data_IF_347150755649
#
_entry.id   IF_347150755649
#
_cell.length_a   1.000
_cell.length_b   1.000
_cell.length_c   1.000
_cell.angle_alpha   90.00
_cell.angle_beta   90.00
_cell.angle_gamma   90.00
#
_symmetry.space_group_name_H-M   'P 1'
#
loop_
_entity.id
_entity.type
_entity.pdbx_description
1 polymer ?
#
# COMPACT_ATOMS: atom_id res chain seq x y z
N UNK A 1 12.86 -19.64 -2.38
CA UNK A 1 11.28 -19.60 -3.02
C UNK A 1 10.81 -18.50 -2.59
N UNK A 2 10.00 -18.07 -4.16
CA UNK A 2 9.73 -16.55 -4.50
C UNK A 2 8.41 -16.17 -3.29
N UNK A 3 7.86 -15.24 -2.86
CA UNK A 3 7.15 -15.01 -2.10
C UNK A 3 6.00 -14.61 -3.11
N UNK A 4 4.64 -15.28 -2.30
CA UNK A 4 3.42 -15.16 -3.36
C UNK A 4 2.47 -13.28 -2.39
N UNK A 5 2.63 -12.50 -3.29
CA UNK A 5 2.37 -11.71 -2.86
C UNK A 5 0.97 -11.22 -3.90
N UNK A 6 0.23 -10.88 -2.59
CA UNK A 6 -1.51 -9.68 -2.85
C UNK A 6 -1.06 -8.51 -3.18
N UNK A 7 -0.94 -7.54 -3.45
CA UNK A 7 -1.39 -6.36 -3.37
C UNK A 7 -2.58 -5.49 -3.10
N UNK A 8 -2.98 -5.06 -2.31
CA UNK A 8 -4.49 -4.11 -2.27
C UNK A 8 -4.68 -2.64 -2.56
N UNK A 9 -4.50 -2.39 -3.33
CA UNK A 9 -3.97 -1.22 -3.98
C UNK A 9 -5.16 -0.41 -3.91
N UNK A 10 -5.30 1.22 -3.52
CA UNK A 10 -6.26 2.46 -3.84
C UNK A 10 -5.80 3.36 -5.04
N UNK A 11 -4.60 2.76 -5.98
CA UNK A 11 -3.70 2.99 -6.92
C UNK A 11 -3.70 4.97 -6.77
N UNK A 12 -3.07 5.04 -5.80
CA UNK A 12 -2.12 6.11 -6.12
C UNK A 12 -0.82 5.98 -6.86
N UNK A 13 0.12 7.44 -6.23
CA UNK A 13 1.19 7.79 -6.98
C UNK A 13 2.57 6.50 -6.23
N UNK A 14 2.20 6.57 -4.80
CA UNK A 14 3.49 5.17 -4.03
C UNK A 14 2.63 3.86 -4.13
N UNK A 15 1.27 3.35 -4.48
CA UNK A 15 0.80 2.59 -5.55
C UNK A 15 1.19 2.05 -6.17
N UNK A 16 1.74 2.31 -7.40
CA UNK A 16 2.19 2.55 -8.45
C UNK A 16 3.57 2.50 -8.25
N UNK A 17 4.44 2.89 -7.34
CA UNK A 17 5.82 2.89 -7.31
C UNK A 17 6.34 1.35 -6.75
N UNK A 18 5.43 0.76 -5.60
CA UNK A 18 5.43 -0.21 -4.64
C UNK A 18 5.09 -1.31 -5.85
N UNK A 19 3.80 -1.09 -6.82
CA UNK A 19 3.83 -2.51 -7.98
C UNK A 19 5.02 -2.55 -8.57
N UNK A 20 5.42 -1.21 -9.23
CA UNK A 20 6.45 -1.65 -10.26
C UNK A 20 7.84 -1.71 -9.49
N UNK A 21 7.94 -1.69 -7.86
CA UNK A 21 9.52 -2.32 -7.26
C UNK A 21 8.87 -3.78 -7.02
N UNK A 22 7.38 -4.44 -6.93
CA UNK A 22 7.22 -6.05 -6.72
C UNK A 22 7.67 -6.31 -8.08
N UNK A 23 6.79 -5.87 -9.03
CA UNK A 23 7.28 -6.41 -10.15
C UNK A 23 9.03 -6.85 -10.66
N UNK A 24 9.49 -5.80 -10.13
CA UNK A 24 11.20 -5.40 -10.37
C UNK A 24 11.99 -6.39 -9.33
N UNK A 25 11.40 -7.38 -8.40
CA UNK A 25 11.56 -7.91 -7.20
C UNK A 25 11.91 -9.19 -7.82
N UNK A 26 13.38 -9.90 -7.78
CA UNK A 26 13.28 -11.21 -8.21
C UNK A 26 12.68 -12.24 -7.39
N UNK A 27 12.51 -11.60 -6.01
CA UNK A 27 12.43 -12.66 -5.21
C UNK A 27 10.61 -12.85 -4.79
N UNK A 28 9.68 -12.15 -5.81
CA UNK A 28 8.70 -12.03 -5.32
C UNK A 28 7.77 -12.60 -6.49
N UNK A 29 6.81 -12.83 -6.11
CA UNK A 29 5.48 -13.37 -7.37
C UNK A 29 4.46 -12.58 -7.01
N UNK A 30 3.50 -11.70 -7.45
CA UNK A 30 2.68 -10.83 -7.98
C UNK A 30 1.63 -12.37 -8.30
N UNK A 31 0.45 -12.21 -7.26
CA UNK A 31 -0.10 -13.89 -7.87
C UNK A 31 -1.78 -12.75 -8.56
N UNK A 32 -1.61 -11.57 -7.83
CA UNK A 32 -2.87 -10.54 -8.41
C UNK A 32 -2.71 -9.40 -7.44
N UNK A 33 -3.97 -8.53 -7.77
CA UNK A 33 -4.11 -6.77 -7.59
C UNK A 33 -5.31 -7.03 -7.20
N UNK A 34 -5.76 -6.86 -5.61
CA UNK A 34 -7.21 -6.06 -5.23
C UNK A 34 -7.29 -4.89 -5.00
N UNK A 35 -7.87 -4.61 -5.77
CA UNK A 35 -8.42 -3.04 -6.02
C UNK A 35 -9.10 -2.67 -4.72
N UNK A 36 -8.91 -1.42 -4.45
CA UNK A 36 -9.99 -0.60 -3.02
C UNK A 36 -10.15 0.74 -3.59
N UNK A 37 -10.90 1.57 -2.81
CA UNK A 37 -10.85 2.90 -2.64
C UNK A 37 -10.08 3.72 -2.21
N UNK A 38 -9.99 4.73 -1.98
CA UNK A 38 -8.90 5.40 -1.60
C UNK A 38 -8.80 6.67 -2.13
N UNK A 39 -7.55 6.63 -2.35
CA UNK A 39 -6.43 7.45 -2.87
C UNK A 39 -7.14 8.09 -4.50
N UNK A 40 -8.12 7.82 -4.84
CA UNK A 40 -8.91 7.13 -6.01
C UNK A 40 -10.20 6.80 -5.75
N UNK A 41 -11.59 6.42 -6.66
CA UNK A 41 -12.58 5.71 -6.52
C UNK A 41 -12.00 4.66 -6.92
N UNK A 42 -12.74 3.79 -6.94
CA UNK A 42 -12.70 2.01 -7.00
C UNK A 42 -12.49 1.78 -8.59
N UNK A 43 -13.34 2.39 -9.29
CA UNK A 43 -13.59 2.19 -10.72
C UNK A 43 -12.18 3.03 -11.31
N UNK A 44 -11.67 4.03 -10.83
CA UNK A 44 -10.34 4.78 -11.39
C UNK A 44 -9.38 4.18 -11.19
N UNK A 45 -9.06 3.10 -9.84
CA UNK A 45 -8.11 2.30 -9.28
C UNK A 45 -8.07 1.07 -10.19
N UNK A 46 -8.94 0.42 -10.45
CA UNK A 46 -9.07 -1.00 -11.39
C UNK A 46 -8.56 -0.41 -12.86
N UNK A 47 -9.30 0.79 -13.46
CA UNK A 47 -8.76 1.57 -14.75
C UNK A 47 -7.00 1.51 -14.65
N UNK A 48 -6.79 2.37 -13.54
CA UNK A 48 -5.54 2.46 -13.27
C UNK A 48 -4.51 0.91 -13.21
N UNK A 49 -4.93 0.04 -12.53
CA UNK A 49 -3.89 -1.15 -11.91
C UNK A 49 -3.87 -1.98 -13.85
N UNK A 50 -4.76 -2.07 -14.29
CA UNK A 50 -4.86 -2.34 -16.22
C UNK A 50 -4.27 -2.06 -16.95
N UNK A 51 -4.00 -0.67 -17.01
CA UNK A 51 -2.71 0.33 -17.46
C UNK A 51 -1.93 -0.03 -17.35
N UNK A 52 -1.62 0.36 -15.80
CA UNK A 52 -0.21 0.05 -15.60
C UNK A 52 -0.11 -1.31 -15.54
N UNK A 53 -0.37 -2.93 -15.23
CA UNK A 53 0.16 -3.82 -16.10
C UNK A 53 0.46 -4.03 -17.19
N UNK A 54 -0.30 -4.05 -18.31
CA UNK A 54 0.48 -3.05 -19.53
C UNK A 54 0.99 -2.67 -20.36
N UNK A 55 1.25 -1.60 -19.19
CA UNK A 55 2.65 -0.11 -19.44
C UNK A 55 3.76 -1.37 -18.93
N UNK A 56 3.22 -1.69 -17.74
CA UNK A 56 4.56 -2.86 -17.66
C UNK A 56 5.12 -4.50 -18.37
N UNK A 57 4.28 -4.67 -18.85
CA UNK A 57 3.84 -5.74 -19.99
C UNK A 57 4.21 -7.05 -19.11
N UNK A 58 3.06 -6.79 -17.79
CA UNK A 58 2.48 -7.65 -17.48
C UNK A 58 0.61 -8.34 -16.87
N UNK A 59 -0.03 -7.73 -18.17
CA UNK A 59 -1.15 -7.61 -18.28
C UNK A 59 -1.56 -9.41 -17.85
N UNK A 60 -0.66 -10.55 -18.09
CA UNK A 60 -1.52 -11.48 -17.18
C UNK A 60 -1.69 -11.56 -16.31
N UNK A 61 -0.99 -10.83 -15.47
CA UNK A 61 -1.44 -10.53 -13.86
C UNK A 61 -2.78 -10.03 -13.44
N UNK A 62 -3.67 -10.89 -12.73
CA UNK A 62 -5.31 -10.66 -12.48
C UNK A 62 -5.43 -9.42 -11.92
N UNK A 63 -6.70 -8.93 -11.84
CA UNK A 63 -7.04 -7.47 -10.99
C UNK A 63 -8.75 -8.07 -10.78
N UNK A 64 -8.68 -7.80 -9.01
CA UNK A 64 -10.15 -8.49 -8.54
C UNK A 64 -10.73 -7.21 -8.11
N UNK A 65 -11.77 -7.20 -8.25
CA UNK A 65 -12.76 -5.80 -7.90
C UNK A 65 -13.09 -5.89 -6.15
N UNK A 66 -13.16 -5.21 -5.27
CA UNK A 66 -13.19 -5.22 -3.93
C UNK A 66 -14.17 -4.15 -3.66
N UNK A 67 -14.31 -3.82 -1.92
CA UNK A 67 -15.34 -2.79 -1.41
C UNK A 67 -15.03 -1.34 -2.31
N UNK A 68 -16.39 -0.88 -2.92
CA UNK A 68 -16.07 0.33 -3.32
C UNK A 68 -16.14 1.47 -2.08
N UNK A 69 -16.78 1.23 -1.08
CA UNK A 69 -16.52 2.13 0.15
C UNK A 69 -16.54 1.83 1.54
N UNK A 70 -16.83 2.86 2.83
CA UNK A 70 -16.11 2.49 3.91
C UNK A 70 -17.33 0.78 4.91
N UNK A 71 -16.65 0.63 5.12
CA UNK A 71 -17.72 -0.35 5.86
C UNK A 71 -18.75 0.33 6.91
N UNK A 72 -18.60 1.38 6.87
CA UNK A 72 -19.71 1.92 8.12
C UNK A 72 -20.92 3.31 6.59
N UNK A 73 -20.23 3.29 5.46
CA UNK A 73 -20.99 3.88 4.21
C UNK A 73 -21.70 3.11 3.49
N UNK A 74 -22.33 3.77 2.64
CA UNK A 74 -22.89 3.04 1.40
C UNK A 74 -22.20 3.81 0.00
N UNK A 75 -21.18 4.70 0.19
CA UNK A 75 -20.50 5.39 -1.00
C UNK A 75 -18.93 5.84 -0.21
N UNK A 76 -18.68 6.21 -1.24
CA UNK A 76 -17.17 7.02 -1.35
C UNK A 76 -17.06 7.97 -2.04
N UNK A 77 -16.85 9.13 -1.40
CA UNK A 77 -15.94 10.49 -2.05
C UNK A 77 -14.43 10.17 -1.55
N UNK A 78 -13.90 10.95 -2.68
CA UNK A 78 -12.18 11.27 -2.69
C UNK A 78 -12.21 12.69 -1.42
N UNK A 79 -11.65 12.19 -0.28
CA UNK A 79 -11.43 13.08 -0.02
C UNK A 79 -9.90 14.37 -0.36
N UNK A 80 -10.10 15.36 -0.31
CA UNK A 80 -9.97 16.57 -0.86
C UNK A 80 -7.74 16.12 -0.68
N UNK A 81 -7.62 16.39 0.10
CA UNK A 81 -6.65 15.49 0.49
C UNK A 81 -5.73 14.45 -0.43
N UNK A 82 -6.35 13.43 -0.19
CA UNK A 82 -5.88 12.02 -1.55
C UNK A 82 -5.95 13.37 -3.22
N UNK A 83 -6.81 13.71 -3.33
CA UNK A 83 -6.83 14.64 -4.92
C UNK A 83 -5.85 15.57 -4.70
N UNK A 84 -5.26 16.24 -3.47
CA UNK A 84 -4.08 17.00 -3.46
C UNK A 84 -2.94 16.42 -4.07
N UNK A 85 -2.72 15.18 -3.68
CA UNK A 85 -1.30 14.56 -3.13
C UNK A 85 -1.26 13.65 -4.37
N UNK A 86 -2.45 12.94 -5.28
CA UNK A 86 -2.73 11.87 -6.39
C UNK A 86 -3.19 12.11 -7.52
N UNK A 87 -3.78 13.67 -7.82
CA UNK A 87 -4.43 14.39 -8.73
C UNK A 87 -6.23 13.35 -8.78
N UNK A 88 -6.56 13.69 -9.60
CA UNK A 88 -8.31 13.29 -9.92
C UNK A 88 -7.94 11.61 -10.60
N UNK A 89 -7.45 11.40 -11.26
CA UNK A 89 -6.33 10.31 -12.08
C UNK A 89 -5.86 9.33 -11.30
N UNK A 90 -5.19 9.58 -9.96
CA UNK A 90 -4.54 8.89 -8.86
C UNK A 90 -3.14 8.45 -9.31
N UNK A 91 -2.59 9.55 -11.07
CA UNK A 91 -1.12 9.26 -11.18
C UNK A 91 -0.56 11.00 -11.68
N UNK A 92 -0.85 11.61 -10.44
CA UNK A 92 -0.37 13.17 -10.60
C UNK A 92 -0.85 14.01 -12.01
N UNK A 93 -2.10 13.75 -12.58
CA UNK A 93 -2.63 14.34 -14.01
C UNK A 93 -1.62 13.14 -14.97
N UNK A 94 -0.52 12.70 -14.98
CA UNK A 94 -0.03 12.09 -15.72
C UNK A 94 -0.54 11.04 -16.92
N UNK A 95 -0.94 11.32 -17.80
CA UNK A 95 -1.89 10.29 -18.41
C UNK A 95 -0.55 8.94 -18.48
N UNK A 96 -1.48 7.88 -18.06
CA UNK A 96 -0.62 6.23 -18.46
C UNK A 96 -0.59 5.69 -19.83
N UNK A 97 0.76 5.94 -20.20
CA UNK A 97 0.95 5.54 -21.91
C UNK A 97 0.77 4.14 -22.32
N UNK A 98 -0.47 3.99 -21.94
CA UNK A 98 -0.85 2.32 -22.24
C UNK A 98 -2.50 2.12 -22.26
N UNK A 99 -3.37 1.26 -22.91
CA UNK A 99 -4.27 1.40 -22.78
C UNK A 99 -4.72 -0.59 -22.37
N UNK A 100 -5.39 -0.51 -21.45
CA UNK A 100 -5.71 -2.05 -20.82
C UNK A 100 -6.69 -3.05 -21.60
N UNK A 101 -5.78 -3.47 -22.29
CA UNK A 101 -5.90 -5.13 -22.99
C UNK A 101 -6.88 -6.68 -22.08
N UNK A 102 -6.97 -6.45 -21.19
CA UNK A 102 -7.27 -7.11 -20.11
C UNK A 102 -8.75 -6.37 -19.23
N UNK A 103 -9.70 -7.07 -18.89
CA UNK A 103 -10.69 -6.58 -17.95
C UNK A 103 -10.39 -7.32 -16.02
N UNK A 104 -11.05 -6.75 -15.63
CA UNK A 104 -11.25 -6.75 -13.99
C UNK A 104 -11.88 -8.70 -14.05
N UNK A 105 -11.27 -9.47 -13.09
CA UNK A 105 -12.00 -10.69 -12.96
C UNK A 105 -13.16 -10.71 -12.44
N UNK A 106 -13.95 -11.84 -12.93
CA UNK A 106 -15.43 -11.79 -12.54
C UNK A 106 -15.82 -12.27 -10.73
N UNK A 107 -14.41 -12.91 -10.10
CA UNK A 107 -14.41 -12.98 -8.76
C UNK A 107 -13.81 -11.95 -8.22
N UNK A 108 -14.61 -11.92 -7.39
CA UNK A 108 -14.39 -11.12 -5.52
C UNK A 108 -13.04 -10.62 -5.39
N UNK A 109 -12.15 -9.36 -5.06
CA UNK A 109 -11.12 -9.47 -4.40
C UNK A 109 -11.61 -10.20 -2.99
N UNK A 110 -12.23 -10.23 -2.25
CA UNK A 110 -12.71 -10.85 -0.75
C UNK A 110 -12.01 -12.45 -1.71
N UNK A 111 -13.10 -12.90 -2.09
CA UNK A 111 -13.38 -14.23 -2.55
C UNK A 111 -11.40 -14.79 -2.79
N UNK A 112 -11.08 -13.64 -3.98
CA UNK A 112 -9.61 -14.03 -4.29
C UNK A 112 -8.42 -14.00 -2.95
N UNK A 113 -8.83 -12.99 -1.64
CA UNK A 113 -8.13 -13.26 -0.93
C UNK A 113 -8.25 -14.52 -0.06
N UNK A 114 -9.61 -14.95 0.31
CA UNK A 114 -9.90 -15.96 1.18
C UNK A 114 -9.55 -17.27 0.36
N UNK A 115 -9.64 -17.88 -1.06
CA UNK A 115 -9.43 -18.72 -1.62
C UNK A 115 -7.23 -18.78 -1.67
N UNK A 116 -7.05 -17.63 -2.03
CA UNK A 116 -5.35 -17.69 -1.67
C UNK A 116 -4.79 -17.95 -0.41
N UNK A 117 -5.33 -17.75 0.26
CA UNK A 117 -4.95 -17.95 2.04
C UNK A 117 -5.15 -19.35 2.49
N UNK A 118 -6.12 -19.82 1.96
CA UNK A 118 -6.52 -21.38 1.78
C UNK A 118 -5.37 -21.98 1.02
N UNK A 119 -5.49 -22.12 -0.65
CA UNK A 119 -4.56 -22.24 -1.03
C UNK A 119 -2.66 -22.50 -0.80
N UNK A 120 -2.22 -21.30 -0.61
CA UNK A 120 -0.96 -21.08 0.29
C UNK A 120 -0.53 -21.28 1.39
N UNK A 121 0.77 -21.81 1.76
CA UNK A 121 0.75 -21.21 3.42
C UNK A 121 1.38 -20.27 3.50
N UNK A 122 1.48 -20.01 4.95
CA UNK A 122 1.79 -18.73 5.56
C UNK A 122 2.93 -17.97 5.77
N UNK A 123 3.80 -18.80 5.01
CA UNK A 123 5.59 -18.77 4.82
C UNK A 123 5.53 -18.48 3.50
N UNK A 124 4.53 -18.90 2.20
CA UNK A 124 4.68 -18.55 0.95
C UNK A 124 4.26 -17.25 0.96
N UNK A 125 2.89 -17.02 1.33
CA UNK A 125 2.04 -15.74 1.15
C UNK A 125 1.89 -14.66 1.70
N UNK A 126 2.10 -13.52 0.81
CA UNK A 126 2.03 -12.41 2.19
C UNK A 126 0.98 -11.34 1.25
N UNK A 127 -0.06 -10.75 2.24
CA UNK A 127 -1.20 -9.60 2.01
C UNK A 127 -0.55 -8.53 2.20
N UNK A 128 -0.18 -7.57 1.52
CA UNK A 128 0.04 -6.11 1.43
C UNK A 128 -0.79 -5.26 0.62
N UNK A 129 -1.60 -4.38 1.95
CA UNK A 129 -2.57 -3.58 1.96
C UNK A 129 -1.92 -2.49 1.88
N UNK A 130 -1.91 -1.67 1.12
CA UNK A 130 -1.17 -0.08 0.86
C UNK A 130 -2.94 1.02 0.66
N UNK A 131 -3.77 0.77 0.83
CA UNK A 131 -5.48 1.57 0.64
C UNK A 131 -5.57 0.93 2.54
N UNK A 132 -7.46 1.18 2.27
CA UNK A 132 -8.30 0.49 3.66
C UNK A 132 -8.32 -0.44 3.90
N UNK A 133 -8.55 -1.10 5.06
CA UNK A 133 -8.17 -2.30 5.43
C UNK A 133 -9.89 -3.02 4.67
N UNK A 134 -10.66 -2.10 4.71
CA UNK A 134 -12.16 -3.01 3.78
C UNK A 134 -12.30 -4.42 3.52
N UNK A 135 -11.23 -4.60 2.55
CA UNK A 135 -11.37 -6.14 1.90
C UNK A 135 -10.98 -7.31 2.86
N UNK A 136 -9.50 -6.58 3.61
CA UNK A 136 -9.05 -7.45 4.42
C UNK A 136 -10.34 -7.72 5.95
N UNK A 137 -10.23 -6.97 6.16
CA UNK A 137 -12.00 -6.88 7.13
C UNK A 137 -13.01 -8.05 6.54
N UNK A 138 -13.15 -7.54 5.55
CA UNK A 138 -14.63 -8.43 4.72
C UNK A 138 -14.44 -10.04 4.49
N UNK A 139 -13.10 -10.14 4.52
CA UNK A 139 -12.35 -11.01 4.30
C UNK A 139 -12.11 -12.24 4.98
N UNK A 140 -11.88 -11.61 6.35
CA UNK A 140 -11.71 -12.24 7.77
C UNK A 140 -13.42 -12.36 8.40
N UNK A 141 -14.65 -11.68 8.29
CA UNK A 141 -15.89 -11.80 8.54
C UNK A 141 -16.26 -13.09 7.74
N UNK A 142 -16.01 -12.80 6.12
CA UNK A 142 -16.61 -14.28 5.44
C UNK A 142 -15.75 -15.52 5.74
N UNK A 143 -14.73 -15.39 6.55
CA UNK A 143 -14.13 -16.64 6.37
C UNK A 143 -12.97 -16.49 7.78
N UNK A 144 -13.37 -16.90 8.44
CA UNK A 144 -12.63 -16.58 9.94
C UNK A 144 -11.40 -17.70 10.08
N UNK A 145 -11.50 -19.01 9.10
CA UNK A 145 -10.77 -19.95 9.42
C UNK A 145 -9.26 -19.41 8.85
N UNK A 146 -9.40 -18.28 7.96
CA UNK A 146 -8.09 -17.75 7.03
C UNK A 146 -7.13 -16.79 7.97
N UNK A 147 -7.63 -16.17 9.41
CA UNK A 147 -7.12 -14.97 10.29
C UNK A 147 -5.72 -15.27 10.58
N UNK A 148 -5.20 -16.87 10.49
CA UNK A 148 -4.07 -17.22 11.19
C UNK A 148 -3.29 -17.64 10.18
N UNK A 149 -4.02 -17.74 8.65
CA UNK A 149 -3.30 -18.56 7.53
C UNK A 149 -2.75 -17.69 6.71
N UNK A 150 -2.73 -16.05 6.93
CA UNK A 150 -2.35 -15.19 5.97
C UNK A 150 -1.20 -14.01 6.73
N UNK A 151 -0.41 -13.71 6.26
CA UNK A 151 0.62 -12.97 6.63
C UNK A 151 0.37 -11.52 6.28
N UNK A 152 -0.08 -10.04 7.02
CA UNK A 152 -0.38 -9.26 6.65
C UNK A 152 1.38 -8.15 6.94
N UNK A 153 1.41 -7.50 5.42
CA UNK A 153 2.32 -6.64 6.01
C UNK A 153 1.79 -5.26 5.27
N UNK A 154 0.94 -4.35 5.90
CA UNK A 154 -0.11 -3.33 5.85
C UNK A 154 0.81 -1.93 6.07
N UNK A 155 0.73 -0.96 4.83
CA UNK A 155 1.15 0.67 4.74
C UNK A 155 -0.53 1.08 5.57
N UNK A 156 0.17 2.05 7.00
CA UNK A 156 -1.13 2.31 7.27
C UNK A 156 -0.18 2.79 8.75
N UNK A 157 -1.50 3.87 9.33
CA UNK A 157 -1.45 3.92 10.68
C UNK A 157 -0.30 4.86 11.31
N UNK A 158 -0.07 4.86 12.40
CA UNK A 158 0.66 5.84 13.31
C UNK A 158 0.41 5.18 14.85
N UNK A 159 1.55 5.22 15.11
CA UNK A 159 1.84 4.74 16.94
C UNK A 159 2.80 5.77 17.49
N UNK A 160 3.54 6.54 17.23
CA UNK A 160 4.46 7.32 17.83
C UNK A 160 4.42 8.44 17.51
N UNK A 161 4.12 8.75 15.87
CA UNK A 161 4.25 10.10 14.91
C UNK A 161 2.47 11.09 15.30
N UNK A 162 2.46 11.91 14.57
CA UNK A 162 0.92 12.43 14.48
C UNK A 162 0.74 11.98 12.94
N UNK A 163 0.10 12.11 12.70
CA UNK A 163 -0.68 11.84 11.35
C UNK A 163 -0.87 12.64 10.44
N UNK A 164 -1.40 11.97 9.11
CA UNK A 164 -0.80 13.04 8.17
C UNK A 164 -1.77 13.64 7.36
N UNK A 165 -3.04 13.09 7.48
CA UNK A 165 -4.27 13.97 7.42
C UNK A 165 -4.88 14.95 8.66
N UNK A 166 -4.19 14.45 9.63
CA UNK A 166 -4.55 16.07 10.81
C UNK A 166 -3.60 15.52 12.10
N UNK A 167 -3.65 15.92 13.31
CA UNK A 167 -2.77 15.28 13.92
C UNK A 167 -2.74 14.41 14.25
N UNK A 168 -3.96 13.85 14.05
CA UNK A 168 -4.44 12.14 14.68
C UNK A 168 -4.57 11.10 14.01
N UNK A 169 -4.80 11.57 12.52
CA UNK A 169 -5.56 10.29 11.62
C UNK A 169 -4.17 10.07 10.70
N UNK A 170 -3.75 8.94 10.08
CA UNK A 170 -3.06 8.24 9.01
C UNK A 170 -4.09 8.05 7.93
N UNK A 171 -4.06 8.71 6.77
CA UNK A 171 -4.94 8.17 5.50
C UNK A 171 -5.40 7.25 5.40
N UNK A 172 -4.54 5.57 5.04
CA UNK A 172 -5.56 4.93 4.98
C UNK A 172 -6.49 4.10 6.18
N UNK A 173 -5.78 4.25 7.62
CA UNK A 173 -6.70 4.39 8.38
C UNK A 173 -7.86 5.07 8.69
N UNK A 174 -7.52 5.97 7.97
CA UNK A 174 -8.56 7.05 8.63
C UNK A 174 -10.29 6.87 7.83
N UNK A 175 -9.87 6.32 6.37
CA UNK A 175 -10.72 5.83 5.93
C UNK A 175 -11.73 5.04 5.49
N UNK A 176 -11.38 3.53 6.49
CA UNK A 176 -12.30 2.71 7.41
C UNK A 176 -11.58 2.79 8.53
N UNK A 177 -11.79 3.46 9.23
CA UNK A 177 -11.08 3.18 11.42
C UNK A 177 -12.19 1.75 11.94
N UNK A 178 -13.07 1.75 11.53
CA UNK A 178 -13.88 0.85 11.36
C UNK A 178 -13.44 -1.01 11.39
N UNK A 179 -13.07 -1.05 9.98
CA UNK A 179 -12.69 -2.50 9.42
C UNK A 179 -11.40 -2.71 10.02
N UNK A 180 -10.41 -1.19 10.31
CA UNK A 180 -8.75 -1.44 10.48
C UNK A 180 -8.85 -1.78 12.35
N UNK A 181 -10.13 -1.47 13.07
CA UNK A 181 -10.21 -1.95 14.09
C UNK A 181 -10.41 -3.23 14.38
N UNK A 182 -11.40 -3.42 13.65
CA UNK A 182 -11.74 -5.19 13.52
C UNK A 182 -10.32 -6.17 12.84
N UNK A 183 -9.86 -5.64 12.43
CA UNK A 183 -8.55 -5.68 11.38
C UNK A 183 -7.70 -6.46 12.38
N UNK A 184 -7.04 -4.61 13.73
CA UNK A 184 -6.38 -5.69 14.70
C UNK A 184 -6.26 -6.11 16.04
N UNK A 185 -8.17 -6.71 15.83
CA UNK A 185 -8.14 -6.95 17.08
C UNK A 185 -8.34 -8.64 16.71
N UNK A 186 -7.37 -9.28 15.43
CA UNK A 186 -8.14 -10.41 15.51
C UNK A 186 -6.59 -11.37 15.85
N UNK A 187 -6.53 -12.36 15.26
CA UNK A 187 -5.44 -13.03 15.43
C UNK A 187 -4.14 -13.07 14.78
N UNK A 188 -4.73 -12.38 13.33
CA UNK A 188 -3.84 -12.76 12.55
C UNK A 188 -2.14 -11.83 12.35
N UNK A 189 -1.01 -12.14 11.63
CA UNK A 189 -0.14 -11.62 12.07
C UNK A 189 0.28 -10.53 11.10
N UNK A 190 0.33 -9.45 11.45
CA UNK A 190 -0.13 -7.75 11.06
C UNK A 190 1.70 -7.09 11.99
N UNK A 191 2.03 -6.92 10.66
CA UNK A 191 3.22 -6.00 10.66
C UNK A 191 2.87 -5.12 9.80
N UNK A 192 2.53 -3.29 10.71
CA UNK A 192 2.09 -2.18 10.58
C UNK A 192 3.47 -1.52 10.07
N UNK A 193 3.29 -1.17 8.76
CA UNK A 193 4.62 -0.18 8.22
C UNK A 193 3.98 1.36 8.49
N UNK A 194 3.88 2.32 9.65
CA UNK A 194 3.19 3.21 9.65
C UNK A 194 3.85 4.79 9.02
N UNK A 195 3.32 5.83 9.55
CA UNK A 195 4.21 7.08 9.59
C UNK A 195 5.27 6.87 10.13
N UNK A 196 5.96 6.05 11.55
CA UNK A 196 6.72 5.90 12.25
C UNK A 196 8.17 5.51 11.33
N UNK A 197 7.97 5.03 10.30
CA UNK A 197 9.12 4.65 8.98
C UNK A 197 9.37 5.24 8.32
N UNK A 198 7.68 5.23 7.20
CA UNK A 198 7.55 5.49 6.45
C UNK A 198 8.13 7.14 5.91
N UNK A 199 7.91 7.71 7.34
CA UNK A 199 8.48 9.45 6.51
C UNK A 199 9.76 9.76 6.38
N UNK A 200 10.69 8.32 6.83
CA UNK A 200 12.27 8.00 6.91
C UNK A 200 12.41 7.91 5.64
N UNK A 201 11.72 7.52 4.63
CA UNK A 201 12.11 7.11 2.92
C UNK A 201 11.37 7.97 2.23
N UNK A 202 12.92 8.71 1.11
CA UNK A 202 12.50 9.48 0.38
C UNK A 202 12.95 9.69 -0.67
N UNK A 203 12.10 9.77 -1.85
CA UNK A 203 12.87 10.06 -3.29
C UNK A 203 12.92 11.18 -3.74
N UNK A 204 13.77 11.57 -4.57
CA UNK A 204 13.95 12.84 -4.63
C UNK A 204 14.09 12.82 -6.26
N UNK A 205 13.83 13.83 -7.13
CA UNK A 205 14.31 14.30 -7.85
C UNK A 205 15.36 14.24 -9.25
N UNK A 206 16.94 13.68 -8.18
CA UNK A 206 18.05 12.71 -8.84
C UNK A 206 17.20 11.22 -9.12
N UNK A 207 16.81 10.71 -8.59
CA UNK A 207 15.99 9.61 -8.84
C UNK A 207 15.06 9.61 -9.99
N UNK A 208 14.24 10.72 -10.24
CA UNK A 208 13.22 10.33 -10.87
C UNK A 208 14.14 10.95 -12.53
N UNK A 209 15.05 11.89 -12.30
CA UNK A 209 15.83 11.98 -13.98
C UNK A 209 16.62 10.78 -13.97
N UNK A 210 16.93 10.46 -13.23
CA UNK A 210 18.05 8.74 -13.37
C UNK A 210 16.42 7.73 -14.33
N UNK A 211 15.79 7.81 -13.74
CA UNK A 211 14.54 7.09 -14.49
C UNK A 211 14.05 7.75 -15.95
N UNK A 212 13.86 8.68 -16.18
CA UNK A 212 13.61 9.61 -17.24
C UNK A 212 15.34 9.44 -18.44
N UNK A 213 16.39 9.33 -17.57
CA UNK A 213 17.39 9.29 -18.59
C UNK A 213 17.17 7.97 -18.89
N UNK A 214 16.73 6.86 -18.58
CA UNK A 214 16.23 5.13 -19.50
C UNK A 214 16.31 5.20 -20.89
N UNK A 215 15.26 6.17 -20.97
CA UNK A 215 14.73 6.33 -22.15
C UNK A 215 13.45 5.55 -22.71
N UNK A 216 12.86 4.88 -21.93
CA UNK A 216 11.81 4.00 -21.75
C UNK A 216 10.26 4.94 -21.87
N UNK A 217 9.35 4.52 -21.89
CA UNK A 217 7.89 4.85 -21.83
C UNK A 217 7.64 4.64 -20.42
N UNK A 218 7.90 3.43 -19.84
CA UNK A 218 7.85 3.38 -18.04
C UNK A 218 8.98 4.27 -17.45
N UNK A 219 9.91 4.29 -17.74
CA UNK A 219 10.78 5.07 -17.21
C UNK A 219 10.25 6.59 -16.74
N UNK A 220 9.71 6.80 -18.41
CA UNK A 220 9.32 8.15 -18.32
C UNK A 220 8.09 8.74 -17.30
N UNK A 221 7.63 7.69 -17.42
CA UNK A 221 5.56 7.33 -17.31
C UNK A 221 6.26 7.72 -15.41
N UNK A 222 7.06 6.75 -14.73
CA UNK A 222 7.22 7.17 -12.99
C UNK A 222 7.98 8.13 -12.95
N UNK A 223 8.37 9.02 -13.65
CA UNK A 223 9.74 9.84 -13.23
C UNK A 223 8.56 11.08 -12.76
N UNK A 224 7.67 11.31 -14.34
CA UNK A 224 6.74 12.47 -14.43
C UNK A 224 5.88 12.77 -13.26
N UNK A 225 4.94 11.52 -13.37
CA UNK A 225 4.17 10.93 -11.93
C UNK A 225 4.96 11.25 -10.62
N UNK A 226 6.16 10.85 -10.42
CA UNK A 226 7.20 10.99 -9.24
C UNK A 226 7.16 12.64 -8.81
N UNK A 227 7.47 13.08 -10.24
CA UNK A 227 7.93 14.78 -10.03
C UNK A 227 6.93 15.18 -9.56
N UNK A 228 5.61 15.05 -10.17
CA UNK A 228 3.89 15.80 -9.33
C UNK A 228 4.16 15.28 -7.75
N UNK A 229 4.44 14.20 -7.59
CA UNK A 229 4.71 14.07 -5.95
C UNK A 229 5.18 14.92 -5.18
N UNK A 230 6.86 14.56 -5.97
CA UNK A 230 7.73 15.63 -5.01
C UNK A 230 7.21 17.12 -5.20
N UNK A 231 7.08 17.83 -5.98
CA UNK A 231 6.66 19.30 -6.25
C UNK A 231 5.07 19.62 -5.30
N UNK A 232 4.14 18.62 -5.22
CA UNK A 232 3.55 18.94 -4.53
C UNK A 232 3.35 18.71 -3.31
N UNK A 233 4.56 17.70 -2.59
CA UNK A 233 4.60 17.58 -1.29
C UNK A 233 5.46 18.96 -0.61
N UNK A 234 6.21 19.19 -1.49
CA UNK A 234 6.88 20.12 -0.95
C UNK A 234 6.10 21.64 -0.81
N UNK A 235 5.21 22.10 -1.35
CA UNK A 235 4.02 22.90 -1.60
C UNK A 235 3.20 22.76 -0.21
N UNK A 236 2.96 21.71 0.16
CA UNK A 236 2.12 21.34 1.17
C UNK A 236 2.76 21.58 2.59
N UNK A 237 3.76 21.16 2.51
CA UNK A 237 4.73 21.24 3.62
C UNK A 237 6.26 21.29 3.43
N UNK A 238 6.56 22.25 3.22
CA UNK A 238 8.57 22.36 3.27
C UNK A 238 9.34 22.14 3.86
N UNK A 239 8.77 20.93 5.02
CA UNK A 239 9.46 20.29 5.84
C UNK A 239 10.27 19.05 5.04
N UNK A 240 9.18 18.88 3.54
CA UNK A 240 9.23 17.28 3.06
C UNK A 240 10.49 18.38 1.33
N UNK A 241 10.86 19.68 1.86
CA UNK A 241 11.54 20.04 0.84
C UNK A 241 13.06 19.32 -0.58
N UNK A 242 12.27 19.12 -1.45
CA UNK A 242 13.06 18.00 -2.58
C UNK A 242 12.68 16.63 -2.54
N UNK A 243 11.72 16.35 -2.03
CA UNK A 243 11.55 14.54 -1.86
C UNK A 243 10.07 14.10 -1.29
N UNK A 244 9.70 13.24 -1.64
CA UNK A 244 8.24 12.51 -1.74
C UNK A 244 9.06 11.19 -0.68
N UNK A 245 7.67 11.45 0.04
CA UNK A 245 7.90 9.92 1.09
C UNK A 245 7.26 8.56 0.05
N UNK A 246 8.13 7.74 0.79
CA UNK A 246 7.36 6.59 0.12
C UNK A 246 7.06 5.40 0.94
N UNK A 247 5.75 5.59 1.00
CA UNK A 247 5.00 4.90 2.16
C UNK A 247 4.87 3.46 1.67
N UNK A 248 3.82 2.95 0.50
CA UNK A 248 3.94 2.05 -0.01
C UNK A 248 4.95 1.20 -0.55
N UNK A 249 6.13 1.46 -0.96
CA UNK A 249 7.35 1.05 -1.39
C UNK A 249 7.86 0.16 0.19
N UNK A 250 7.92 1.02 0.50
CA UNK A 250 8.47 0.35 2.10
C UNK A 250 8.13 -0.90 2.68
N UNK A 251 6.41 -0.40 2.42
CA UNK A 251 5.75 -1.89 3.30
C UNK A 251 6.10 -3.12 2.24
N UNK A 252 5.90 -2.47 0.93
CA UNK A 252 6.22 -3.79 -0.33
C UNK A 252 7.56 -4.50 -0.20
N UNK A 253 8.62 -3.73 0.17
CA UNK A 253 10.20 -4.22 0.76
C UNK A 253 9.98 -4.76 1.74
N UNK A 254 9.29 -4.23 2.99
CA UNK A 254 9.49 -5.20 4.20
C UNK A 254 8.86 -6.60 3.89
N UNK A 255 7.52 -6.52 3.14
CA UNK A 255 7.04 -7.74 2.63
C UNK A 255 7.98 -9.10 2.14
N UNK A 256 9.08 -8.29 1.28
CA UNK A 256 10.03 -9.37 0.95
C UNK A 256 11.36 -9.64 2.20
N UNK A 257 11.62 -8.37 2.72
CA UNK A 257 12.84 -8.43 3.35
C UNK A 257 12.09 -7.51 4.74
N UNK A 258 11.86 -8.79 5.73
CA UNK A 258 11.14 -7.67 6.96
C UNK A 258 12.65 -7.09 7.84
N UNK A 259 14.16 -7.60 7.91
CA UNK A 259 15.29 -6.79 8.55
C UNK A 259 15.33 -5.18 8.10
N UNK A 260 14.37 -4.97 7.27
CA UNK A 260 14.57 -3.69 6.56
C UNK A 260 14.15 -2.56 7.94
N UNK A 261 13.39 -3.61 8.87
CA UNK A 261 12.46 -2.71 9.94
C UNK A 261 12.64 -3.24 11.66
N UNK A 262 12.84 -2.48 12.27
CA UNK A 262 12.51 -3.24 13.71
C UNK A 262 11.38 -2.63 14.20
N UNK A 263 10.58 -3.98 14.70
CA UNK A 263 9.19 -3.90 15.14
C UNK A 263 9.40 -3.98 16.66
N UNK A 264 8.13 -3.39 17.22
CA UNK A 264 7.78 -3.46 18.38
C UNK A 264 6.29 -4.35 18.41
N UNK A 265 6.30 -5.54 19.59
CA UNK A 265 5.21 -6.45 19.16
C UNK A 265 4.75 -5.50 20.18
N UNK A 266 2.75 -5.26 19.59
CA UNK A 266 2.17 -4.70 20.64
C UNK A 266 0.18 -5.23 20.19
N UNK A 267 -0.55 -5.41 20.66
CA UNK A 267 -1.79 -5.19 20.22
C UNK A 267 -2.18 -3.87 19.81
N UNK A 268 -3.14 -3.71 18.91
CA UNK A 268 -3.12 -2.18 18.44
C UNK A 268 -5.07 -2.23 18.14
N UNK A 269 -5.50 -1.29 18.57
CA UNK A 269 -6.86 -0.87 18.03
C UNK A 269 -6.88 0.35 17.39
N UNK A 270 -7.81 1.13 16.45
CA UNK A 270 -7.91 2.17 16.51
C UNK A 270 -9.43 2.50 16.70
N UNK A 271 -9.02 4.12 17.33
CA UNK A 271 -10.33 4.65 17.63
C UNK A 271 -11.32 5.43 16.39
N UNK A 272 -12.52 4.87 17.06
CA UNK A 272 -13.64 4.68 15.82
C UNK A 272 -14.39 5.54 15.98
N UNK A 273 -14.05 6.92 16.55
CA UNK A 273 -14.95 7.69 17.66
C UNK A 273 -14.41 9.11 18.10
N UNK A 274 -15.30 10.17 18.19
CA UNK A 274 -14.44 11.27 18.69
C UNK A 274 -13.50 11.86 17.82
N UNK A 275 -12.76 12.77 18.61
CA UNK A 275 -11.93 14.09 17.92
C UNK A 275 -10.37 13.26 17.14
N UNK A 276 -10.20 12.13 18.25
CA UNK A 276 -9.28 10.85 17.96
C UNK A 276 -9.63 10.06 16.79
N UNK A 277 -10.62 9.74 15.90
CA UNK A 277 -11.27 8.77 15.24
C UNK A 277 -9.94 8.91 14.29
N UNK A 278 -10.07 7.79 13.69
CA UNK A 278 -9.06 7.01 13.27
C UNK A 278 -7.32 6.92 13.70
N UNK A 279 -7.51 6.96 14.95
CA UNK A 279 -6.15 6.87 15.59
C UNK A 279 -5.37 5.57 15.99
N UNK A 280 -4.31 5.17 15.38
CA UNK A 280 -4.09 3.81 16.17
C UNK A 280 -2.96 4.36 17.13
N UNK A 281 -3.57 2.99 18.55
CA UNK A 281 -3.48 3.26 19.60
C UNK A 281 -3.08 1.88 19.94
N UNK A 282 -2.05 1.51 21.04
CA UNK A 282 -2.44 0.27 21.83
C UNK A 282 -3.18 -0.16 22.28
N UNK A 283 -3.64 -1.57 22.25
CA UNK A 283 -5.08 -1.57 22.99
C UNK A 283 -4.88 -2.05 24.35
N UNK A 284 -5.68 -0.98 24.97
CA UNK A 284 -5.15 -1.52 26.69
C UNK A 284 -5.92 -2.40 27.23
N UNK A 285 -6.77 -3.25 26.45
CA UNK A 285 -7.16 -4.60 27.20
C UNK A 285 -6.37 -5.69 26.90
N UNK A 286 -5.52 -5.47 26.12
CA UNK A 286 -4.58 -6.40 25.53
C UNK A 286 -2.73 -6.32 26.17
N UNK A 287 -2.92 -5.62 27.00
CA UNK A 287 -1.33 -4.72 27.34
C UNK A 287 -0.30 -5.67 28.42
N UNK A 288 -0.85 -6.99 28.75
CA UNK A 288 0.13 -7.89 29.06
C UNK A 288 -0.46 -9.56 28.58
N UNK A 289 -1.24 -9.45 27.46
CA UNK A 289 -1.36 -10.52 26.97
C UNK A 289 -0.28 -11.28 25.97
N UNK A 290 0.06 -12.35 26.04
CA UNK A 290 0.97 -12.93 25.00
C UNK A 290 0.60 -14.23 24.46
N UNK A 291 1.04 -14.49 23.12
CA UNK A 291 1.70 -13.34 22.62
C UNK A 291 0.81 -12.23 21.82
N UNK A 292 1.74 -11.37 21.44
CA UNK A 292 1.54 -10.28 20.25
C UNK A 292 1.57 -10.93 19.29
N UNK A 293 -0.01 -10.35 18.31
CA UNK A 293 -0.23 -10.72 16.79
C UNK A 293 0.22 -9.75 15.97
N UNK A 294 0.19 -8.40 16.46
CA UNK A 294 0.56 -7.09 15.75
C UNK A 294 1.95 -7.01 16.31
N UNK A 295 3.01 -6.28 15.33
CA UNK A 295 3.92 -4.97 15.30
C UNK A 295 4.39 -4.14 14.62
N UNK A 296 4.75 -3.36 15.23
CA UNK A 296 4.68 -1.96 14.65
C UNK A 296 6.06 -1.86 14.59
N UNK A 297 6.52 -1.33 12.83
CA UNK A 297 7.63 -0.83 12.63
C UNK A 297 7.95 0.70 13.28
N UNK A 298 8.90 1.10 14.13
CA UNK A 298 9.36 1.78 15.02
C UNK A 298 10.87 2.34 14.40
N UNK A 299 11.99 1.77 13.81
CA UNK A 299 12.72 2.14 13.00
C UNK A 299 12.86 1.78 11.79
N UNK A 300 13.80 1.86 10.80
CA UNK A 300 14.04 1.59 9.58
C UNK A 300 15.38 1.99 8.99
N UNK A 301 16.25 0.60 8.55
CA UNK A 301 17.32 0.32 7.64
C UNK A 301 16.82 1.59 5.82
N UNK A 302 16.39 2.78 6.33
CA UNK A 302 16.24 3.80 5.22
C UNK A 302 17.12 3.75 4.25
N UNK A 303 18.35 3.93 4.35
CA UNK A 303 19.39 3.80 3.24
C UNK A 303 19.86 2.58 2.40
N UNK A 304 19.43 1.35 4.00
CA UNK A 304 19.19 0.01 2.40
C UNK A 304 18.56 -0.19 2.05
N UNK A 305 16.99 -0.02 2.34
CA UNK A 305 15.80 0.13 1.55
C UNK A 305 15.67 1.09 0.52
N UNK A 306 16.20 2.58 0.56
CA UNK A 306 16.26 3.07 -0.87
C UNK A 306 16.62 2.92 -1.87
N UNK A 307 18.45 2.57 -1.18
CA UNK A 307 19.39 1.69 -2.37
C UNK A 307 18.79 0.77 -3.08
N UNK A 308 18.22 -0.29 -2.92
CA UNK A 308 17.71 -1.30 -3.29
C UNK A 308 16.14 -0.96 -4.19
N UNK A 309 15.44 -0.44 -2.96
CA UNK A 309 14.46 -0.01 -3.91
C UNK A 309 14.58 0.92 -5.80
N UNK A 310 15.53 2.10 -5.34
CA UNK A 310 16.10 2.61 -6.57
C UNK A 310 16.85 1.41 -7.53
N UNK A 311 18.25 0.35 -7.51
CA UNK A 311 18.35 -0.75 -7.97
C UNK A 311 17.38 -1.28 -8.42
N UNK A 312 16.21 -1.90 -8.07
CA UNK A 312 15.20 -2.72 -8.44
C UNK A 312 14.09 -1.94 -9.33
N UNK A 313 13.89 -0.50 -9.42
CA UNK A 313 12.89 0.05 -10.09
C UNK A 313 13.80 0.86 -10.92
N UNK A 314 14.60 1.31 -11.10
CA UNK A 314 15.65 1.55 -12.35
C UNK A 314 15.85 0.05 -13.44
N UNK A 315 15.83 -0.84 -12.69
CA UNK A 315 16.28 -2.34 -13.53
C UNK A 315 15.39 -2.86 -14.30
N UNK A 316 13.77 -2.84 -13.67
CA UNK A 316 12.69 -2.48 -14.06
C UNK A 316 12.25 -1.84 -15.09
N UNK A 317 12.06 -0.70 -14.87
CA UNK A 317 11.75 0.60 -15.96
C UNK A 317 12.66 -0.21 -17.27
N UNK A 318 13.70 -0.18 -16.98
CA UNK A 318 14.59 -0.69 -18.21
C UNK A 318 14.91 -1.62 -19.23
N UNK A 319 13.58 -2.88 -18.41
CA UNK A 319 12.97 -3.67 -19.42
C UNK A 319 11.78 -3.49 -20.15
N UNK A 320 11.07 -2.45 -19.31
CA UNK A 320 9.83 -2.34 -19.75
C UNK A 320 9.76 -1.34 -21.16
N UNK A 321 9.09 -1.59 -22.50
CA UNK A 321 9.63 -1.15 -23.60
C UNK A 321 8.77 -0.32 -23.51
#
# INVERSE_FOLDING_TARGET
MRKKIILDLDTGIDDTLALAYILGSPDAELIGITATYGNVVIEQGISNDLRLLELFGRSYIPVYQGISHPSDASSYEVPESSEIFHAKNGTGNIEIPAKATTSVQEKSAVDFIIESARTYSKDELVYVPTGPSTNLDAAFAKAPDIVDKIKVVMMGGSLTQPGNCNMFMEANISQDPHASDRVFRTTADITMIGLDVTMQALMTKKETEALRSLGTATGKFLADMTDYYIDISEEVDPAFAGGCNLHDPLAAAVALDPSLVTCFPIDLMVETEGPGRGRTIGNPEKLLSQPKNTKVALAVDAERFTRRFFQRLEAFAATCQ
#
